data_IF_768106053561
#
_entry.id   IF_768106053561
#
_cell.length_a   1.000
_cell.length_b   1.000
_cell.length_c   1.000
_cell.angle_alpha   90.00
_cell.angle_beta   90.00
_cell.angle_gamma   90.00
#
_symmetry.space_group_name_H-M   'P 1'
#
loop_
_entity.id
_entity.type
_entity.pdbx_description
1 polymer ?
#
# COMPACT_ATOMS: atom_id res chain seq x y z
N UNK A 1 -3.85 -29.30 31.83
CA UNK A 1 -2.68 -28.39 31.55
C UNK A 1 -4.23 -27.26 30.72
N UNK A 2 -4.28 -25.58 30.53
CA UNK A 2 -5.30 -24.67 30.50
C UNK A 2 -3.85 -24.10 29.41
N UNK A 3 -4.07 -24.02 28.34
CA UNK A 3 -3.02 -23.17 27.68
C UNK A 3 -3.09 -21.82 28.00
N UNK A 4 -2.57 -21.15 28.65
CA UNK A 4 -2.69 -19.68 29.12
C UNK A 4 -2.63 -18.51 27.70
N UNK A 5 -4.15 -18.32 27.69
CA UNK A 5 -3.91 -17.31 26.78
C UNK A 5 -3.34 -15.99 26.99
N UNK A 6 -2.00 -15.83 26.48
CA UNK A 6 -1.24 -14.77 26.64
C UNK A 6 -1.16 -13.73 25.90
N UNK A 7 -2.26 -13.04 25.58
CA UNK A 7 -1.99 -11.93 24.85
C UNK A 7 -0.95 -11.20 24.44
N UNK A 8 -0.14 -11.17 23.36
CA UNK A 8 1.14 -10.67 23.26
C UNK A 8 0.95 -9.53 22.94
N UNK A 9 0.55 -8.14 24.05
CA UNK A 9 0.72 -6.95 23.32
C UNK A 9 1.62 -6.50 23.13
N UNK A 10 1.77 -5.98 21.55
CA UNK A 10 3.55 -5.60 20.73
C UNK A 10 3.60 -4.23 21.13
N UNK A 11 3.12 -3.68 21.93
CA UNK A 11 3.04 -2.13 22.11
C UNK A 11 2.16 -0.72 21.52
N UNK A 12 2.06 0.40 22.07
CA UNK A 12 1.25 1.22 21.03
C UNK A 12 1.48 1.56 19.19
N UNK A 13 3.16 1.28 18.99
CA UNK A 13 3.95 1.54 18.00
C UNK A 13 3.70 0.40 17.25
N UNK A 14 2.81 -0.35 17.36
CA UNK A 14 2.52 -1.72 16.59
C UNK A 14 0.85 -1.15 16.35
N UNK A 15 0.67 -0.60 17.22
CA UNK A 15 -1.37 -0.27 17.44
C UNK A 15 -1.08 0.99 16.01
N UNK A 16 -0.58 1.60 16.15
CA UNK A 16 -0.09 2.66 15.44
C UNK A 16 0.34 2.95 13.94
N UNK A 17 0.93 1.15 13.60
CA UNK A 17 1.54 0.77 12.70
C UNK A 17 0.38 0.02 11.64
N UNK A 18 0.07 -0.85 12.23
CA UNK A 18 -1.42 -1.74 11.98
C UNK A 18 -2.61 -0.87 11.69
N UNK A 19 -3.24 0.17 12.49
CA UNK A 19 -3.55 0.84 11.68
C UNK A 19 -3.86 2.07 10.78
N UNK A 20 -2.25 2.24 10.69
CA UNK A 20 -2.02 2.79 9.03
C UNK A 20 -2.00 1.79 8.17
N UNK A 21 -1.75 0.55 8.09
CA UNK A 21 -1.12 -0.64 7.37
C UNK A 21 -2.33 -1.21 7.73
N UNK A 22 -3.38 -1.30 7.23
CA UNK A 22 -4.36 -2.49 7.24
C UNK A 22 -4.64 -3.72 6.22
N UNK A 23 -4.72 -4.82 6.26
CA UNK A 23 -5.06 -5.88 5.02
C UNK A 23 -5.18 -5.27 3.99
N UNK A 24 -6.12 -4.53 3.93
CA UNK A 24 -6.80 -3.93 3.00
C UNK A 24 -6.11 -2.95 2.12
N UNK A 25 -5.18 -2.35 2.53
CA UNK A 25 -4.08 -1.03 2.51
C UNK A 25 -2.97 -1.93 1.60
N UNK A 26 -2.90 -3.22 2.04
CA UNK A 26 -1.44 -3.95 1.42
C UNK A 26 -2.03 -4.80 0.02
N UNK A 27 -3.43 -5.01 0.25
CA UNK A 27 -4.08 -5.25 -0.81
C UNK A 27 -4.05 -4.25 -2.14
N UNK A 28 -4.42 -3.05 -1.84
CA UNK A 28 -4.50 -1.94 -2.52
C UNK A 28 -3.18 -1.47 -3.20
N UNK A 29 -2.01 -1.75 -2.34
CA UNK A 29 -0.66 -1.83 -2.07
C UNK A 29 -0.25 -2.70 -3.58
N UNK A 30 -0.51 -3.80 -3.44
CA UNK A 30 -0.18 -4.92 -4.24
C UNK A 30 -1.07 -4.67 -5.47
N UNK A 31 -2.24 -4.76 -5.55
CA UNK A 31 -2.78 -4.32 -7.10
C UNK A 31 -1.92 -3.07 -7.63
N UNK A 32 -1.81 -2.22 -7.24
CA UNK A 32 -1.25 -0.89 -7.93
C UNK A 32 0.29 -1.45 -8.61
N UNK A 33 1.12 -2.55 -7.74
CA UNK A 33 2.18 -2.57 -8.03
C UNK A 33 2.14 -3.78 -9.04
N UNK A 34 1.10 -4.48 -8.89
CA UNK A 34 1.02 -5.88 -10.01
C UNK A 34 0.89 -4.96 -11.27
N UNK A 35 0.39 -4.12 -11.29
CA UNK A 35 -0.47 -3.20 -12.88
C UNK A 35 0.88 -2.55 -13.23
N UNK A 36 1.91 -2.38 -12.48
CA UNK A 36 3.20 -0.95 -13.28
C UNK A 36 3.97 -2.49 -13.61
N UNK A 37 4.81 -1.64 -14.81
CA UNK A 37 5.94 -2.53 -15.04
C UNK A 37 7.21 -2.62 -14.12
N UNK A 38 7.81 -3.65 -14.18
CA UNK A 38 8.47 -4.64 -13.00
C UNK A 38 9.79 -3.31 -12.41
N UNK A 39 9.99 -3.00 -13.52
CA UNK A 39 11.33 -1.88 -12.93
C UNK A 39 11.19 -0.53 -12.45
N UNK A 40 9.68 -0.11 -12.55
CA UNK A 40 8.66 1.10 -11.71
C UNK A 40 8.54 0.81 -10.02
N UNK A 41 8.45 -0.68 -10.04
CA UNK A 41 7.58 -1.60 -8.77
C UNK A 41 8.32 -0.68 -7.28
N UNK A 42 9.09 -1.35 -7.09
CA UNK A 42 10.66 -0.67 -6.22
C UNK A 42 10.08 0.62 -6.39
N UNK A 43 10.37 1.82 -7.25
CA UNK A 43 10.61 2.91 -6.84
C UNK A 43 8.83 3.20 -6.71
N UNK A 44 7.83 2.67 -7.15
CA UNK A 44 6.52 3.05 -6.60
C UNK A 44 6.30 2.98 -5.58
N UNK A 45 6.36 1.83 -4.52
CA UNK A 45 6.50 0.70 -3.13
C UNK A 45 7.23 2.44 -2.68
N UNK A 46 9.07 2.16 -2.43
CA UNK A 46 9.15 3.46 -1.94
C UNK A 46 8.66 4.60 -1.90
N UNK A 47 8.24 5.14 -2.67
CA UNK A 47 7.91 6.64 -3.25
C UNK A 47 6.10 6.60 -2.25
N UNK A 48 5.14 5.23 -2.15
CA UNK A 48 4.05 5.12 -1.43
C UNK A 48 4.56 5.21 0.28
N UNK A 49 5.49 4.40 0.56
CA UNK A 49 5.34 4.20 1.88
C UNK A 49 6.39 5.54 2.51
N UNK A 50 6.90 6.04 2.01
CA UNK A 50 7.43 7.76 2.21
C UNK A 50 6.09 8.80 2.75
N UNK A 51 5.25 8.45 1.22
CA UNK A 51 4.01 9.45 1.28
C UNK A 51 2.63 8.87 2.43
N UNK A 52 2.98 7.99 3.21
CA UNK A 52 1.65 7.30 3.86
C UNK A 52 1.59 7.58 5.18
N UNK A 53 2.85 8.99 5.69
CA UNK A 53 2.63 9.50 6.44
C UNK A 53 1.24 10.26 7.10
N UNK A 54 0.62 10.40 7.77
CA UNK A 54 -0.53 11.02 8.00
C UNK A 54 -2.08 10.51 7.16
N UNK A 55 -1.88 9.63 6.49
CA UNK A 55 -2.70 8.75 6.02
C UNK A 55 -2.81 7.05 6.36
N UNK A 56 -3.40 6.41 5.96
CA UNK A 56 -3.86 5.82 6.57
C UNK A 56 -4.97 4.35 5.61
N UNK A 57 -4.86 3.30 5.69
CA UNK A 57 -6.02 2.23 5.05
C UNK A 57 -5.77 2.21 3.20
N UNK A 58 -6.24 1.74 2.59
CA UNK A 58 -6.29 1.45 0.86
C UNK A 58 -6.61 3.37 0.61
N UNK A 59 -7.42 3.97 0.79
CA UNK A 59 -7.45 5.54 0.59
C UNK A 59 -6.55 5.80 0.56
N UNK A 60 -5.73 5.76 1.97
CA UNK A 60 -4.06 6.64 2.18
C UNK A 60 -3.43 6.13 1.06
N UNK A 61 -3.08 5.23 0.81
CA UNK A 61 -2.26 4.19 -0.30
C UNK A 61 -2.39 4.64 -1.28
N UNK A 62 -3.72 4.83 -2.15
CA UNK A 62 -4.25 5.59 -3.35
C UNK A 62 -3.79 6.39 -3.53
N UNK A 63 -4.20 7.48 -2.34
CA UNK A 63 -3.76 9.13 -2.40
C UNK A 63 -2.19 9.17 -2.21
N UNK A 64 -1.33 8.56 -1.87
CA UNK A 64 -0.31 8.17 -1.91
C UNK A 64 0.68 7.89 -3.04
N UNK A 65 -0.05 6.99 -3.82
CA UNK A 65 0.31 6.93 -5.48
C UNK A 65 -0.26 7.69 -6.22
N UNK A 66 -1.27 8.69 -6.14
CA UNK A 66 -1.67 9.56 -6.85
C UNK A 66 -0.89 10.80 -6.97
N UNK A 67 -0.22 11.28 -5.38
CA UNK A 67 0.49 12.09 -5.18
C UNK A 67 2.54 11.79 -5.67
N UNK A 68 2.42 10.66 -5.92
CA UNK A 68 4.11 10.19 -6.50
C UNK A 68 3.73 10.36 -8.10
N UNK A 69 2.51 9.73 -8.64
CA UNK A 69 2.24 10.31 -10.20
C UNK A 69 2.66 11.94 -10.85
N UNK A 70 1.72 12.94 -9.74
CA UNK A 70 1.89 14.19 -10.05
C UNK A 70 2.99 14.95 -9.71
N UNK A 71 4.15 13.89 -8.88
CA UNK A 71 5.49 14.52 -8.63
C UNK A 71 6.53 13.73 -9.71
N UNK A 72 6.51 12.93 -10.60
CA UNK A 72 6.75 12.09 -11.29
C UNK A 72 6.09 11.68 -12.95
N UNK A 73 5.66 12.64 -13.55
CA UNK A 73 4.63 12.03 -14.63
C UNK A 73 5.19 10.69 -15.50
N UNK A 74 6.50 10.86 -15.63
CA UNK A 74 7.31 9.15 -16.06
C UNK A 74 6.76 7.75 -15.51
N UNK A 75 5.65 8.10 -14.11
CA UNK A 75 5.46 6.89 -13.61
C UNK A 75 3.79 6.59 -13.97
N UNK A 76 4.07 5.43 -14.89
CA UNK A 76 2.83 5.31 -15.36
C UNK A 76 1.81 4.81 -14.27
N UNK A 77 -0.04 6.17 -14.79
CA UNK A 77 -0.63 5.40 -14.28
C UNK A 77 -1.48 4.40 -14.60
N UNK A 78 -1.78 3.16 -13.99
CA UNK A 78 -2.35 2.28 -14.20
C UNK A 78 -4.03 2.15 -15.08
N UNK A 79 -3.80 2.17 -16.14
CA UNK A 79 -4.91 2.23 -16.77
C UNK A 79 -5.57 1.08 -16.90
N UNK A 80 -6.85 1.43 -16.39
CA UNK A 80 -7.96 0.36 -15.60
C UNK A 80 -8.02 -0.41 -17.14
N UNK A 81 -7.32 -1.84 -17.45
CA UNK A 81 -7.10 -2.86 -18.61
C UNK A 81 -8.84 -2.89 -18.93
N UNK A 82 -9.09 -2.26 -20.01
CA UNK A 82 -10.38 -2.37 -21.07
C UNK A 82 -9.92 -4.31 -21.24
N UNK A 83 -10.35 -4.82 -20.76
CA UNK A 83 -10.95 -6.12 -20.90
C UNK A 83 -10.03 -6.66 -22.38
N UNK A 84 -9.05 -6.75 -23.07
CA UNK A 84 -8.89 -7.53 -24.11
C UNK A 84 -9.45 -8.91 -24.32
N UNK A 85 -10.71 -9.24 -24.92
CA UNK A 85 -11.37 -10.13 -25.04
C UNK A 85 -10.06 -11.03 -25.97
N UNK A 86 -10.39 -12.15 -25.97
CA UNK A 86 -9.56 -13.27 -26.59
C UNK A 86 -10.67 -14.61 -25.69
#
# INVERSE_FOLDING_TARGET
HKPSAGHFHFGPERDGYEAQWTPAAYDRLTAILRDLPIHWRFFAKTEIFRRMRGRSGPEGVQAAFDAACERFPELPRPRPVREAAE
#
